data_IF_398800582906
#
_entry.id   IF_398800582906
#
_cell.length_a   1.000
_cell.length_b   1.000
_cell.length_c   1.000
_cell.angle_alpha   90.00
_cell.angle_beta   90.00
_cell.angle_gamma   90.00
#
_symmetry.space_group_name_H-M   'P 1'
#
loop_
_entity.id
_entity.type
_entity.pdbx_description
1 polymer ?
#
# COMPACT_ATOMS: atom_id res chain seq x y z
N UNK A 1 -30.00 29.97 30.36
CA UNK A 1 -29.62 30.82 29.31
C UNK A 1 -28.00 30.11 29.03
N UNK A 2 -28.26 29.19 27.80
CA UNK A 2 -27.32 28.36 27.42
C UNK A 2 -26.50 28.77 25.97
N UNK A 3 -25.41 29.10 25.85
CA UNK A 3 -25.10 29.72 24.55
C UNK A 3 -24.55 29.10 23.68
N UNK A 4 -25.36 28.37 22.58
CA UNK A 4 -24.74 27.73 21.78
C UNK A 4 -23.95 28.40 20.95
N UNK A 5 -22.27 27.88 20.82
CA UNK A 5 -21.24 28.33 19.87
C UNK A 5 -21.31 27.28 18.94
N UNK A 6 -21.60 27.83 17.86
CA UNK A 6 -21.43 27.13 16.39
C UNK A 6 -20.14 26.62 16.55
N UNK A 7 -20.00 25.70 16.66
CA UNK A 7 -17.83 24.71 16.36
C UNK A 7 -18.27 24.67 14.65
N UNK A 8 -17.70 25.35 13.71
CA UNK A 8 -17.60 24.65 12.36
C UNK A 8 -16.47 23.25 12.69
N UNK A 9 -17.36 22.35 12.48
CA UNK A 9 -16.96 21.30 12.39
C UNK A 9 -16.64 20.98 10.55
N UNK A 10 -15.35 21.40 10.73
CA UNK A 10 -14.59 20.39 9.43
C UNK A 10 -14.60 19.08 9.56
N UNK A 11 -15.70 18.46 9.42
CA UNK A 11 -15.18 16.78 9.40
C UNK A 11 -14.09 16.19 8.19
N UNK A 12 -12.89 16.40 8.52
CA UNK A 12 -11.82 15.57 8.05
C UNK A 12 -11.52 14.19 8.26
N UNK A 13 -12.45 13.78 7.85
CA UNK A 13 -12.21 12.54 8.33
C UNK A 13 -11.13 11.69 7.93
N UNK A 14 -10.21 11.00 8.87
CA UNK A 14 -9.07 11.04 8.81
C UNK A 14 -9.39 9.55 8.97
N UNK A 15 -8.40 8.68 7.98
CA UNK A 15 -8.86 6.92 8.16
C UNK A 15 -7.85 6.49 8.18
N UNK A 16 -7.32 5.44 9.16
CA UNK A 16 -6.05 4.20 9.87
C UNK A 16 -6.49 3.23 9.53
N UNK A 17 -6.24 2.64 8.80
CA UNK A 17 -6.37 1.38 8.38
C UNK A 17 -5.31 0.34 8.43
N UNK A 18 -5.29 -0.66 8.82
CA UNK A 18 -3.44 -1.70 8.55
C UNK A 18 -4.16 -2.93 9.22
N UNK A 19 -2.83 -3.91 8.79
CA UNK A 19 -2.92 -5.27 9.53
C UNK A 19 -2.05 -5.73 9.78
N UNK A 20 -1.85 -6.96 10.96
CA UNK A 20 -0.91 -7.44 11.26
C UNK A 20 -1.15 -8.99 11.29
N UNK A 21 -0.17 -9.81 10.22
CA UNK A 21 -0.56 -11.26 9.55
C UNK A 21 0.67 -12.10 9.99
N UNK A 22 0.71 -13.10 10.85
CA UNK A 22 1.97 -14.17 10.87
C UNK A 22 1.65 -15.19 9.73
N UNK A 23 2.65 -15.62 9.24
CA UNK A 23 2.47 -17.04 8.26
C UNK A 23 3.92 -17.77 8.74
N UNK A 24 3.21 -19.02 9.26
CA UNK A 24 4.36 -20.02 9.74
C UNK A 24 3.94 -21.70 8.90
N UNK A 25 5.10 -22.12 8.42
CA UNK A 25 4.44 -23.27 7.90
C UNK A 25 5.69 -24.54 7.98
N UNK A 26 4.98 -25.76 8.43
CA UNK A 26 5.71 -26.75 8.89
C UNK A 26 5.83 -27.74 7.70
N UNK A 27 7.25 -28.69 7.62
CA UNK A 27 7.38 -29.85 6.67
C UNK A 27 7.07 -30.85 7.44
N UNK A 28 6.42 -32.01 6.75
CA UNK A 28 5.79 -33.59 6.82
C UNK A 28 7.27 -34.19 6.92
N UNK A 29 8.05 -33.85 6.18
CA UNK A 29 9.82 -34.18 5.61
C UNK A 29 10.74 -33.35 5.95
N UNK A 30 11.70 -33.89 6.51
CA UNK A 30 13.18 -32.78 7.31
C UNK A 30 13.19 -32.00 6.26
N UNK A 31 13.33 -30.58 6.53
CA UNK A 31 13.74 -29.61 5.37
C UNK A 31 15.03 -29.66 4.78
N UNK A 32 15.55 -29.43 3.66
CA UNK A 32 16.56 -29.31 3.16
C UNK A 32 17.55 -28.12 3.70
N UNK A 33 17.39 -27.11 4.20
CA UNK A 33 18.35 -26.24 5.08
C UNK A 33 18.06 -26.64 6.77
N UNK A 34 17.66 -27.84 6.90
CA UNK A 34 17.71 -28.52 8.32
C UNK A 34 16.67 -28.07 9.33
N UNK A 35 16.23 -26.48 9.26
CA UNK A 35 15.31 -25.99 9.90
C UNK A 35 13.65 -26.86 9.90
N UNK A 36 12.87 -25.89 11.36
CA UNK A 36 11.95 -27.02 11.71
C UNK A 36 10.70 -26.24 10.50
N UNK A 37 11.01 -24.91 9.81
CA UNK A 37 9.76 -23.90 9.38
C UNK A 37 10.85 -23.95 8.30
N UNK A 38 9.52 -24.13 6.86
CA UNK A 38 9.58 -23.72 5.60
C UNK A 38 9.46 -21.96 5.77
N UNK A 39 8.79 -21.54 5.91
CA UNK A 39 8.09 -19.97 5.91
C UNK A 39 7.90 -20.09 7.20
N UNK A 40 8.73 -18.69 7.95
CA UNK A 40 8.08 -17.48 9.55
C UNK A 40 8.05 -17.02 8.73
N UNK A 41 7.19 -15.76 8.61
CA UNK A 41 7.28 -14.18 8.57
C UNK A 41 5.77 -13.69 9.23
N UNK A 42 6.30 -12.71 9.77
CA UNK A 42 5.55 -11.66 10.21
C UNK A 42 5.51 -10.51 10.02
N UNK A 43 4.11 -9.57 9.40
CA UNK A 43 4.53 -8.67 8.38
C UNK A 43 2.86 -7.64 8.90
N UNK A 44 3.31 -6.29 8.95
CA UNK A 44 2.70 -5.48 9.54
C UNK A 44 2.47 -4.45 8.19
N UNK A 45 1.31 -3.83 7.85
CA UNK A 45 0.36 -2.75 7.13
C UNK A 45 0.19 -2.05 7.58
N UNK A 46 0.24 -0.70 7.47
CA UNK A 46 -0.27 0.72 7.67
C UNK A 46 -1.09 1.68 6.72
N UNK A 47 -1.93 2.43 6.69
CA UNK A 47 -2.91 2.65 5.56
C UNK A 47 -3.07 4.04 6.54
N UNK A 48 -2.38 5.43 5.70
CA UNK A 48 -2.81 6.39 6.12
C UNK A 48 -4.00 7.16 5.32
N UNK A 49 -4.73 8.15 5.66
CA UNK A 49 -5.59 8.79 4.30
C UNK A 49 -5.74 9.83 4.96
N UNK A 50 -5.86 10.96 4.70
CA UNK A 50 -6.02 12.13 5.79
C UNK A 50 -6.91 13.29 4.29
N UNK A 51 -7.73 13.46 4.06
CA UNK A 51 -8.67 13.76 3.19
C UNK A 51 -8.83 15.89 3.66
N UNK A 52 -8.38 16.63 3.26
CA UNK A 52 -8.44 17.79 3.30
C UNK A 52 -9.21 18.42 2.14
N UNK A 53 -10.11 19.28 2.24
CA UNK A 53 -10.99 20.44 0.87
C UNK A 53 -10.03 20.06 -0.03
N UNK A 54 -9.45 20.75 -0.68
CA UNK A 54 -7.88 20.56 -2.08
C UNK A 54 -7.03 19.59 -1.48
N UNK A 55 -7.00 19.09 -0.80
CA UNK A 55 -5.71 18.02 -0.81
C UNK A 55 -6.30 16.87 0.48
N UNK A 56 -5.33 15.67 -0.28
CA UNK A 56 -5.15 14.55 0.14
C UNK A 56 -3.82 14.11 0.44
N UNK A 57 -3.89 13.55 1.52
CA UNK A 57 -2.38 12.55 1.08
C UNK A 57 -2.69 11.35 2.19
N UNK A 58 -1.94 10.70 1.50
CA UNK A 58 -2.17 9.05 1.18
C UNK A 58 -0.82 8.23 1.24
N UNK A 59 -0.48 7.64 2.53
CA UNK A 59 0.31 6.86 2.76
C UNK A 59 0.56 5.08 2.98
N UNK A 60 0.92 4.67 2.73
CA UNK A 60 1.08 2.66 2.72
C UNK A 60 2.14 2.42 2.77
N UNK A 61 2.53 1.41 4.05
CA UNK A 61 4.23 1.28 4.28
C UNK A 61 3.63 -0.07 4.58
N UNK A 62 4.38 -0.97 4.32
CA UNK A 62 4.86 -2.45 5.05
C UNK A 62 5.89 -2.77 5.25
N UNK A 63 6.16 -3.63 6.49
CA UNK A 63 7.04 -3.69 7.33
C UNK A 63 6.83 -5.12 7.45
N UNK A 64 7.80 -6.00 7.37
CA UNK A 64 8.12 -7.53 7.26
C UNK A 64 9.39 -8.22 8.00
N UNK A 65 9.26 -9.22 8.91
CA UNK A 65 10.20 -9.79 9.27
C UNK A 65 10.37 -11.48 9.11
N UNK A 66 11.66 -11.89 8.64
CA UNK A 66 11.50 -13.40 8.28
C UNK A 66 12.23 -13.71 9.64
N UNK A 67 11.71 -14.31 9.94
CA UNK A 67 12.80 -15.67 11.55
C UNK A 67 13.61 -16.73 10.63
N UNK A 68 13.67 -17.26 9.13
CA UNK A 68 14.36 -18.05 8.68
C UNK A 68 15.40 -17.04 8.72
N UNK A 69 15.92 -16.33 7.81
CA UNK A 69 16.84 -15.74 7.21
C UNK A 69 17.07 -14.26 8.76
N UNK A 70 16.33 -14.20 10.04
CA UNK A 70 16.53 -13.30 10.49
C UNK A 70 16.69 -11.63 9.76
N UNK A 71 16.08 -11.47 8.71
CA UNK A 71 15.62 -10.20 7.99
C UNK A 71 14.58 -9.73 8.12
N UNK A 72 14.96 -7.95 8.53
CA UNK A 72 13.80 -7.29 8.76
C UNK A 72 13.86 -6.29 7.47
N UNK A 73 12.12 -6.16 6.91
CA UNK A 73 12.12 -5.53 5.62
C UNK A 73 11.23 -4.09 5.91
N UNK A 74 11.54 -2.83 5.70
CA UNK A 74 10.51 -1.79 5.33
C UNK A 74 10.59 -1.60 4.26
N UNK A 75 8.97 -1.20 3.43
CA UNK A 75 8.78 -0.78 2.52
C UNK A 75 7.73 0.13 2.54
N UNK A 76 7.81 1.41 1.50
CA UNK A 76 7.08 2.90 1.32
C UNK A 76 6.62 2.16 -0.27
N UNK A 77 5.65 1.82 -0.13
CA UNK A 77 4.58 1.02 -1.26
C UNK A 77 3.80 2.64 -1.89
N UNK A 78 3.07 3.44 -0.92
CA UNK A 78 2.47 4.37 -1.88
C UNK A 78 2.96 5.56 -0.46
N UNK A 79 3.39 6.66 -1.10
CA UNK A 79 3.25 7.98 -0.42
C UNK A 79 3.39 9.31 -1.51
N UNK A 80 1.64 9.72 -1.55
CA UNK A 80 1.30 10.68 -2.32
C UNK A 80 0.57 12.01 -2.06
N UNK A 81 0.35 13.40 -2.62
CA UNK A 81 -0.42 14.00 -1.77
C UNK A 81 -1.10 14.40 -3.52
N UNK A 82 -2.39 15.07 -3.61
CA UNK A 82 -3.68 15.01 -4.27
C UNK A 82 -3.27 16.41 -3.77
N UNK A 83 -3.60 17.66 -4.96
CA UNK A 83 -4.18 18.47 -5.13
C UNK A 83 -5.32 18.79 -6.14
N UNK A 84 -6.45 19.28 -5.76
CA UNK A 84 -7.42 19.23 -6.75
C UNK A 84 -7.91 20.69 -6.39
N UNK A 85 -8.13 21.32 -7.71
CA UNK A 85 -8.82 22.90 -7.95
C UNK A 85 -9.99 22.43 -9.30
N UNK A 86 -10.34 23.24 -9.30
CA UNK A 86 -11.31 23.66 -10.65
C UNK A 86 -11.24 23.28 -12.14
N UNK A 87 -10.17 23.47 -12.66
CA UNK A 87 -10.15 23.28 -13.82
C UNK A 87 -8.37 22.11 -14.11
N UNK A 88 -8.08 22.16 -12.91
CA UNK A 88 -6.88 21.04 -12.91
C UNK A 88 -6.64 20.24 -11.56
N UNK A 89 -5.98 18.65 -11.60
CA UNK A 89 -5.44 18.09 -10.38
C UNK A 89 -3.99 17.73 -11.00
N UNK A 90 -3.80 17.65 -9.29
CA UNK A 90 -2.24 16.79 -9.51
C UNK A 90 -2.15 16.03 -8.14
N UNK A 91 -1.04 15.01 -8.65
CA UNK A 91 -0.78 13.85 -7.99
C UNK A 91 0.63 13.93 -7.69
N UNK A 92 2.04 14.19 -6.43
CA UNK A 92 2.70 13.96 -6.29
C UNK A 92 3.23 12.98 -5.88
N UNK A 93 4.32 12.32 -5.83
CA UNK A 93 4.82 11.25 -4.70
C UNK A 93 5.24 9.82 -5.81
N UNK A 94 4.99 9.05 -4.56
CA UNK A 94 4.76 7.52 -4.67
C UNK A 94 3.85 6.70 -4.67
N UNK A 95 2.96 6.19 -6.07
CA UNK A 95 1.84 5.66 -6.45
C UNK A 95 1.69 4.58 -7.18
N UNK A 96 0.67 3.57 -6.95
CA UNK A 96 0.62 2.42 -7.75
C UNK A 96 -0.37 2.65 -9.09
N UNK A 97 0.73 3.27 -10.04
CA UNK A 97 -0.57 3.20 -11.40
C UNK A 97 -0.79 2.09 -12.13
N UNK A 98 -2.01 1.87 -12.26
CA UNK A 98 -2.49 0.60 -13.29
C UNK A 98 -3.07 1.11 -13.96
N UNK A 99 -2.93 0.46 -15.70
CA UNK A 99 -3.60 0.72 -16.57
C UNK A 99 -4.24 -0.48 -17.33
N UNK A 100 -5.40 -0.58 -17.15
CA UNK A 100 -6.86 -2.11 -17.33
C UNK A 100 -6.66 -2.54 -16.63
N UNK A 101 -7.94 -3.65 -16.25
CA UNK A 101 -8.46 -4.30 -15.17
C UNK A 101 -8.49 -5.60 -16.15
N UNK A 102 -8.62 -6.72 -15.95
CA UNK A 102 -8.86 -7.88 -16.47
C UNK A 102 -7.47 -9.22 -16.40
N UNK A 103 -7.69 -9.57 -15.56
CA UNK A 103 -7.41 -11.76 -14.98
C UNK A 103 -6.07 -11.74 -15.18
N UNK A 104 -5.29 -11.04 -14.70
CA UNK A 104 -3.60 -11.07 -14.57
C UNK A 104 -2.89 -10.87 -16.34
N UNK A 105 -3.77 -11.20 -17.32
CA UNK A 105 -3.58 -10.58 -18.67
C UNK A 105 -3.33 -9.26 -18.67
N UNK A 106 -1.66 -8.93 -18.37
CA UNK A 106 -1.69 -7.50 -18.83
C UNK A 106 -1.31 -7.37 -20.13
N UNK A 107 -1.73 -6.78 -21.21
CA UNK A 107 -1.78 -6.39 -22.26
C UNK A 107 -1.50 -5.37 -22.56
N UNK A 108 -1.15 -4.72 -22.34
CA UNK A 108 -0.74 -2.59 -22.19
C UNK A 108 -0.31 -2.78 -20.73
N UNK A 109 0.37 -3.47 -19.79
CA UNK A 109 0.42 -3.02 -17.81
C UNK A 109 2.08 -2.93 -17.76
N UNK A 110 2.38 -1.93 -18.29
CA UNK A 110 4.04 -1.98 -18.00
C UNK A 110 4.71 -1.26 -17.24
N UNK A 111 3.51 -1.46 -15.65
CA UNK A 111 4.28 -0.79 -14.68
C UNK A 111 5.32 -1.78 -13.84
N UNK A 112 6.24 -1.54 -12.91
CA UNK A 112 7.01 -2.40 -12.42
C UNK A 112 5.73 -3.33 -11.67
N UNK A 113 6.47 -4.51 -11.71
CA UNK A 113 5.78 -5.76 -11.18
C UNK A 113 6.67 -6.68 -10.02
N UNK A 114 6.33 -7.41 -9.09
CA UNK A 114 6.95 -7.89 -8.49
C UNK A 114 6.34 -9.47 -8.34
N UNK A 115 7.01 -10.26 -9.24
CA UNK A 115 6.53 -11.55 -9.45
C UNK A 115 7.04 -12.62 -8.73
N UNK A 116 7.88 -11.78 -7.48
CA UNK A 116 8.44 -13.12 -6.25
C UNK A 116 6.73 -13.12 -5.66
N UNK A 117 6.05 -12.33 -5.24
CA UNK A 117 5.38 -11.71 -4.22
C UNK A 117 4.02 -12.38 -4.74
N UNK A 118 3.83 -12.68 -5.93
CA UNK A 118 2.70 -13.48 -6.55
C UNK A 118 3.11 -15.17 -6.76
N UNK A 119 4.39 -15.67 -7.04
CA UNK A 119 4.49 -16.91 -6.55
C UNK A 119 4.56 -17.38 -4.99
N UNK A 120 4.90 -16.84 -4.10
CA UNK A 120 5.25 -16.86 -2.96
C UNK A 120 4.16 -16.79 -2.11
N UNK A 121 2.23 -16.80 -3.18
CA UNK A 121 1.45 -16.58 -2.68
C UNK A 121 0.71 -15.62 -1.86
N UNK A 122 1.61 -14.71 -1.53
CA UNK A 122 1.16 -13.31 -1.28
C UNK A 122 -0.17 -12.32 -2.06
N UNK A 123 -1.22 -11.41 -1.21
CA UNK A 123 -1.99 -11.36 -2.06
C UNK A 123 -1.67 -10.38 -3.29
N UNK A 124 -2.91 -10.79 -4.24
CA UNK A 124 -2.35 -9.63 -5.58
C UNK A 124 -1.88 -8.17 -5.42
N UNK A 125 -1.84 -8.14 -4.50
CA UNK A 125 -1.54 -6.37 -4.08
C UNK A 125 -0.33 -6.11 -4.07
N UNK A 126 0.54 -7.11 -3.87
CA UNK A 126 2.06 -6.86 -3.90
C UNK A 126 2.45 -7.52 -5.39
N UNK A 127 1.78 -7.97 -6.28
CA UNK A 127 2.37 -7.86 -7.24
C UNK A 127 2.82 -6.37 -7.97
N UNK A 128 2.11 -5.15 -7.59
CA UNK A 128 2.33 -3.79 -8.03
C UNK A 128 2.77 -3.49 -7.41
N UNK A 129 4.22 -2.71 -7.81
CA UNK A 129 5.31 -1.81 -6.77
C UNK A 129 4.84 -0.16 -7.38
N UNK A 130 5.25 0.55 -6.70
CA UNK A 130 5.03 2.07 -6.06
C UNK A 130 6.44 2.29 -7.52
N UNK A 131 5.32 3.45 -8.12
CA UNK A 131 6.57 4.13 -9.29
C UNK A 131 6.66 5.63 -8.18
N UNK A 132 7.75 6.32 -8.64
CA UNK A 132 7.41 8.33 -8.34
C UNK A 132 7.43 8.95 -9.24
N UNK A 133 6.45 9.65 -9.40
CA UNK A 133 6.11 10.25 -9.81
C UNK A 133 5.05 11.56 -10.14
N UNK A 134 4.85 12.78 -10.47
CA UNK A 134 4.11 13.53 -10.80
C UNK A 134 2.88 13.43 -12.23
N UNK A 135 1.69 13.29 -11.95
CA UNK A 135 0.14 12.78 -12.48
C UNK A 135 0.09 14.90 -12.74
N UNK A 136 -0.73 15.27 -13.87
CA UNK A 136 -1.57 15.85 -13.84
C UNK A 136 -2.49 15.74 -14.75
N UNK A 137 -3.77 16.65 -14.29
CA UNK A 137 -4.23 16.85 -15.40
C UNK A 137 -5.11 17.91 -15.21
N UNK A 138 -5.71 18.49 -16.61
CA UNK A 138 -6.10 19.51 -17.27
C UNK A 138 -7.56 19.26 -17.83
N UNK A 139 -8.27 20.35 -17.29
CA UNK A 139 -9.71 20.16 -18.05
C UNK A 139 -10.23 21.52 -18.71
N UNK A 140 -10.31 21.33 -19.98
CA UNK A 140 -10.71 22.46 -20.46
C UNK A 140 -12.01 22.91 -20.22
#
# INVERSE_FOLDING_TARGET
MLLFSPAYAIASDVSIHGFFQGNYSFGARTNPDGGDFKWAEERFQLKLDVPKESFRLFIKTDASFDHIDEKGSLELREGYIDYIAQKWDMRAGRQIITWGLGDLIFINDVFPKDYEAFFSGRPLEYMKKGIDGVKIGAYP
#
